data_IF_165046525579
#
_entry.id   IF_165046525579
#
_cell.length_a   1.000
_cell.length_b   1.000
_cell.length_c   1.000
_cell.angle_alpha   90.00
_cell.angle_beta   90.00
_cell.angle_gamma   90.00
#
_symmetry.space_group_name_H-M   'P 1'
#
loop_
_entity.id
_entity.type
_entity.pdbx_description
1 polymer ?
#
# COMPACT_ATOMS: atom_id res chain seq x y z
N UNK A 1 -11.54 -25.49 3.28
CA UNK A 1 -10.69 -26.21 3.88
C UNK A 1 -11.52 -27.36 5.31
N UNK A 2 -11.42 -28.57 5.30
CA UNK A 2 -12.12 -28.80 6.42
C UNK A 2 -11.54 -29.09 7.70
N UNK A 3 -11.69 -29.16 8.83
CA UNK A 3 -10.71 -28.98 10.26
C UNK A 3 -9.72 -29.65 10.39
N UNK A 4 -9.89 -30.85 9.99
CA UNK A 4 -9.10 -32.45 10.01
C UNK A 4 -7.92 -32.35 8.85
N UNK A 5 -8.60 -31.47 7.53
CA UNK A 5 -7.62 -32.06 6.34
C UNK A 5 -6.20 -30.77 6.89
N UNK A 6 -6.64 -29.23 7.49
CA UNK A 6 -5.79 -28.13 7.88
C UNK A 6 -5.17 -28.73 8.66
N UNK A 7 -5.04 -29.66 9.67
CA UNK A 7 -4.23 -30.42 10.78
C UNK A 7 -3.31 -31.11 10.77
N UNK A 8 -3.90 -32.16 9.08
CA UNK A 8 -2.64 -33.14 8.75
C UNK A 8 -2.16 -32.18 7.87
N UNK A 9 -2.27 -30.97 6.61
CA UNK A 9 -1.60 -30.25 6.28
C UNK A 9 -0.23 -29.85 7.12
N UNK A 10 -0.91 -28.95 8.45
CA UNK A 10 0.39 -28.68 9.00
C UNK A 10 1.06 -29.54 9.69
N UNK A 11 0.73 -30.99 9.98
CA UNK A 11 1.75 -31.80 10.32
C UNK A 11 2.58 -32.16 9.39
N UNK A 12 2.00 -31.75 7.97
CA UNK A 12 2.86 -32.35 6.48
C UNK A 12 4.15 -31.25 6.40
N UNK A 13 3.59 -29.92 6.63
CA UNK A 13 4.77 -29.11 6.89
C UNK A 13 5.80 -29.05 7.37
N UNK A 14 5.44 -29.33 8.78
CA UNK A 14 6.80 -29.66 9.67
C UNK A 14 7.63 -30.72 9.84
N UNK A 15 6.80 -31.85 9.36
CA UNK A 15 7.49 -32.42 8.34
C UNK A 15 8.41 -32.38 7.31
N UNK A 16 8.43 -31.34 6.34
CA UNK A 16 9.14 -30.94 5.71
C UNK A 16 9.87 -29.39 5.50
N UNK A 17 9.97 -29.23 7.19
CA UNK A 17 10.81 -28.02 7.40
C UNK A 17 9.98 -26.63 6.56
N UNK A 18 9.12 -26.54 6.65
CA UNK A 18 8.37 -25.67 5.60
C UNK A 18 8.39 -24.30 6.82
N UNK A 19 8.53 -23.26 6.00
CA UNK A 19 8.81 -21.84 6.97
C UNK A 19 7.00 -21.18 7.23
N UNK A 20 5.90 -21.96 6.99
CA UNK A 20 4.65 -21.63 7.33
C UNK A 20 4.26 -23.15 7.28
N UNK A 21 2.96 -22.93 8.61
CA UNK A 21 1.78 -24.61 8.70
C UNK A 21 0.92 -24.47 8.62
N UNK A 22 0.36 -23.02 8.08
CA UNK A 22 -0.83 -23.22 7.81
C UNK A 22 -1.18 -22.15 6.21
N UNK A 23 -2.01 -22.65 5.71
CA UNK A 23 -2.70 -21.96 4.31
C UNK A 23 -3.60 -20.78 4.99
N UNK A 24 -3.69 -19.46 4.78
CA UNK A 24 -4.06 -18.53 4.75
C UNK A 24 -5.77 -18.32 4.22
N UNK A 25 -6.60 -18.64 5.13
CA UNK A 25 -8.27 -18.62 4.64
C UNK A 25 -8.47 -17.73 3.75
N UNK A 26 -8.19 -17.27 2.86
CA UNK A 26 -9.29 -16.03 2.06
C UNK A 26 -10.36 -15.74 2.84
N UNK A 27 -10.40 -14.41 3.33
CA UNK A 27 -11.10 -13.82 4.24
C UNK A 27 -11.51 -12.56 3.14
N UNK A 28 -12.98 -12.48 1.73
CA UNK A 28 -13.07 -11.53 1.06
C UNK A 28 -12.73 -10.36 1.40
N UNK A 29 -12.49 -9.95 2.56
CA UNK A 29 -11.92 -8.77 3.03
C UNK A 29 -11.32 -7.04 2.81
N UNK A 30 -9.70 -7.79 2.42
CA UNK A 30 -9.02 -7.18 2.06
C UNK A 30 -8.14 -7.09 0.61
N UNK A 31 -7.93 -6.45 -0.21
CA UNK A 31 -6.89 -7.02 -1.14
C UNK A 31 -5.49 -7.79 -0.26
N UNK A 32 -4.94 -7.26 0.35
CA UNK A 32 -4.01 -7.58 1.26
C UNK A 32 -4.02 -8.94 1.09
N UNK A 33 -4.70 -9.03 2.03
CA UNK A 33 -4.93 -10.90 1.91
C UNK A 33 -5.36 -11.29 1.11
N UNK A 34 -5.38 -10.98 -0.35
CA UNK A 34 -5.15 -12.03 -1.47
C UNK A 34 -3.28 -11.98 -1.98
N UNK A 35 -2.64 -11.25 -1.66
CA UNK A 35 -1.43 -10.80 -2.06
C UNK A 35 -0.73 -12.12 -0.93
N UNK A 36 -0.85 -12.05 -0.03
CA UNK A 36 -0.03 -12.54 1.27
C UNK A 36 -0.57 -14.13 0.93
N UNK A 37 -1.94 -14.36 0.98
CA UNK A 37 -2.26 -15.93 0.35
C UNK A 37 -1.85 -16.50 -0.93
N UNK A 38 -1.63 -15.75 -1.70
CA UNK A 38 -0.80 -16.01 -2.83
C UNK A 38 0.85 -16.26 -2.59
N UNK A 39 1.23 -15.34 -2.24
CA UNK A 39 2.75 -15.62 -1.47
C UNK A 39 3.01 -16.68 -0.57
N UNK A 40 2.19 -17.58 0.14
CA UNK A 40 2.30 -18.28 1.02
C UNK A 40 1.38 -19.74 0.52
N UNK A 41 0.81 -19.46 -0.49
CA UNK A 41 0.56 -20.68 -1.38
C UNK A 41 1.73 -20.76 -2.53
N UNK A 42 2.56 -20.37 -2.89
CA UNK A 42 3.69 -20.46 -3.71
C UNK A 42 5.02 -20.91 -3.14
N UNK A 43 5.01 -20.34 -1.85
CA UNK A 43 6.08 -20.64 -0.95
C UNK A 43 5.74 -22.14 -0.23
N UNK A 44 4.39 -22.69 -0.13
CA UNK A 44 4.33 -24.06 0.21
C UNK A 44 3.82 -24.98 -0.72
N UNK A 45 4.05 -24.52 -2.09
CA UNK A 45 3.50 -25.46 -3.41
C UNK A 45 4.25 -26.86 -3.11
N UNK A 46 5.40 -26.99 -3.05
CA UNK A 46 5.99 -28.15 -2.42
C UNK A 46 5.29 -29.33 -1.48
N UNK A 47 4.67 -28.89 -0.38
CA UNK A 47 4.36 -29.61 0.93
C UNK A 47 2.93 -29.71 0.17
N UNK A 48 2.40 -28.70 -1.13
CA UNK A 48 0.75 -28.33 -1.22
C UNK A 48 1.36 -30.46 -2.27
N UNK A 49 1.90 -30.00 -3.15
CA UNK A 49 1.60 -31.26 -4.28
C UNK A 49 1.98 -32.22 -3.82
N UNK A 50 2.93 -32.42 -2.47
CA UNK A 50 3.25 -33.85 -1.57
C UNK A 50 1.88 -33.99 -0.99
N UNK A 51 0.61 -33.00 -0.25
CA UNK A 51 -0.53 -33.18 0.21
C UNK A 51 -1.07 -33.76 -0.82
N UNK A 52 -1.22 -33.09 -2.17
CA UNK A 52 -2.19 -33.37 -3.17
C UNK A 52 -2.61 -34.87 -3.37
N UNK A 53 -1.02 -35.44 -3.67
CA UNK A 53 -0.97 -36.84 -4.57
C UNK A 53 -1.63 -37.76 -3.15
N UNK A 54 -1.36 -37.45 -1.63
CA UNK A 54 -1.68 -38.34 -0.53
C UNK A 54 -3.38 -38.35 -0.69
N UNK A 55 -4.02 -37.08 -0.88
CA UNK A 55 -5.42 -37.09 -1.18
C UNK A 55 -6.02 -36.93 -2.35
N UNK A 56 -4.97 -37.79 -3.31
CA UNK A 56 -5.91 -38.13 -4.46
C UNK A 56 -6.14 -36.65 -5.25
N UNK A 57 -6.11 -35.60 -5.23
CA UNK A 57 -6.87 -34.19 -5.99
C UNK A 57 -5.72 -33.57 -6.97
N UNK A 58 -6.93 -34.55 -8.13
CA UNK A 58 -5.60 -34.64 -9.51
C UNK A 58 -5.89 -33.54 -9.91
N UNK A 59 -7.00 -32.22 -9.78
CA UNK A 59 -6.88 -30.88 -10.50
C UNK A 59 -5.96 -30.56 -9.96
N UNK A 60 -5.40 -30.45 -8.98
CA UNK A 60 -4.59 -29.70 -7.92
C UNK A 60 -2.90 -30.21 -8.24
N UNK A 61 -2.88 -31.39 -8.59
CA UNK A 61 -1.39 -32.12 -8.90
C UNK A 61 -1.17 -31.31 -10.34
N UNK A 62 -1.94 -32.05 -11.03
CA UNK A 62 -1.91 -31.59 -12.29
C UNK A 62 -1.64 -29.67 -12.65
N UNK A 63 -1.84 -28.99 -11.67
CA UNK A 63 -1.62 -27.91 -11.95
C UNK A 63 -0.14 -27.16 -11.07
N UNK A 64 0.27 -28.15 -10.10
CA UNK A 64 1.30 -27.63 -9.42
C UNK A 64 2.92 -28.23 -9.98
N UNK A 65 2.39 -29.43 -10.74
CA UNK A 65 3.38 -30.04 -11.37
C UNK A 65 3.96 -29.30 -12.58
N UNK A 66 2.36 -28.76 -13.27
CA UNK A 66 3.11 -28.03 -14.61
C UNK A 66 3.95 -26.76 -14.50
N UNK A 67 5.09 -26.86 -14.66
CA UNK A 67 6.08 -25.79 -14.83
C UNK A 67 5.83 -24.41 -15.52
N UNK A 68 4.68 -24.16 -16.39
CA UNK A 68 4.04 -23.10 -16.83
C UNK A 68 3.30 -22.56 -15.99
N UNK A 69 2.52 -23.32 -15.61
CA UNK A 69 1.45 -23.05 -14.58
C UNK A 69 1.89 -22.48 -13.32
N UNK A 70 2.95 -22.72 -13.01
CA UNK A 70 3.83 -22.87 -11.67
C UNK A 70 4.43 -21.52 -12.05
N UNK A 71 5.06 -21.11 -12.99
CA UNK A 71 5.90 -19.84 -13.30
C UNK A 71 4.62 -18.73 -13.23
N UNK A 72 3.15 -19.05 -13.41
CA UNK A 72 2.32 -18.03 -13.80
C UNK A 72 2.29 -17.75 -11.81
N UNK A 73 1.61 -18.93 -11.04
CA UNK A 73 2.00 -18.66 -9.72
C UNK A 73 3.13 -17.74 -9.27
N UNK A 74 4.25 -17.95 -9.29
CA UNK A 74 5.65 -17.55 -9.03
C UNK A 74 5.26 -15.82 -9.36
N UNK A 75 4.73 -15.68 -10.70
CA UNK A 75 4.55 -13.97 -11.23
C UNK A 75 3.58 -13.69 -10.52
N UNK A 76 2.78 -14.72 -10.18
CA UNK A 76 1.23 -13.69 -9.04
C UNK A 76 1.85 -13.68 -8.20
N UNK A 77 2.57 -14.53 -7.19
CA UNK A 77 2.82 -14.16 -6.37
C UNK A 77 4.14 -13.00 -5.92
N UNK A 78 4.45 -12.83 -7.06
CA UNK A 78 5.32 -11.50 -6.63
C UNK A 78 5.30 -10.27 -7.02
N UNK A 79 4.54 -10.29 -8.12
CA UNK A 79 3.51 -9.03 -8.16
C UNK A 79 2.12 -8.39 -7.43
N UNK A 80 1.74 -9.24 -7.00
CA UNK A 80 0.47 -8.70 -5.86
C UNK A 80 1.31 -8.63 -4.61
N UNK A 81 2.69 -9.07 -4.30
CA UNK A 81 3.74 -8.63 -3.15
C UNK A 81 4.06 -7.42 -3.62
N UNK A 82 4.58 -7.08 -4.31
CA UNK A 82 5.18 -5.42 -4.85
C UNK A 82 3.56 -4.74 -4.81
N UNK A 83 2.49 -4.79 -5.64
CA UNK A 83 1.10 -3.78 -5.01
C UNK A 83 0.77 -4.00 -3.90
N UNK A 84 1.05 -4.92 -3.20
CA UNK A 84 1.20 -5.14 -1.54
C UNK A 84 1.89 -3.77 -0.97
N UNK A 85 3.17 -3.67 -1.51
CA UNK A 85 4.31 -3.07 -0.51
C UNK A 85 3.69 -1.29 -0.76
N UNK A 86 3.08 -1.11 -2.65
CA UNK A 86 2.47 0.01 -2.60
C UNK A 86 1.53 0.42 -2.15
N UNK A 87 0.52 -0.34 -2.00
CA UNK A 87 -0.90 -0.17 -0.74
C UNK A 87 -0.67 0.20 0.58
N UNK A 88 0.60 -0.63 1.13
CA UNK A 88 0.70 -0.87 2.76
C UNK A 88 1.78 1.04 2.89
N UNK A 89 2.48 0.99 1.82
CA UNK A 89 2.97 2.24 1.70
C UNK A 89 2.04 4.29 1.49
N UNK A 90 1.25 3.52 0.74
CA UNK A 90 -0.35 4.52 0.94
C UNK A 90 -0.52 4.46 2.36
N UNK A 91 -0.85 3.67 2.85
CA UNK A 91 -1.57 3.57 4.27
C UNK A 91 -0.77 4.02 5.53
N UNK A 92 -1.40 5.07 5.88
CA UNK A 92 -0.71 5.80 8.03
C UNK A 92 -0.91 6.91 8.35
N UNK A 93 -0.51 7.14 9.31
CA UNK A 93 -1.18 8.36 9.75
C UNK A 93 -0.92 9.72 9.30
N UNK A 94 0.28 9.49 8.74
CA UNK A 94 1.23 10.65 8.25
C UNK A 94 1.07 10.49 6.13
N UNK A 95 0.58 9.99 6.23
CA UNK A 95 0.43 9.61 4.72
C UNK A 95 -0.59 10.70 3.72
N UNK A 96 -0.69 11.64 3.10
CA UNK A 96 -1.66 12.42 1.97
C UNK A 96 -1.70 12.43 1.07
N UNK A 97 -2.48 13.17 0.33
CA UNK A 97 -2.39 12.84 -1.25
C UNK A 97 -1.37 13.14 -1.76
N UNK A 98 -0.43 13.87 -1.21
CA UNK A 98 1.04 14.07 -2.17
C UNK A 98 1.74 13.35 -1.94
N UNK A 99 2.13 12.81 -0.83
CA UNK A 99 3.12 11.38 -0.29
C UNK A 99 2.27 9.63 -1.30
N UNK A 100 0.91 9.97 -1.22
CA UNK A 100 0.48 8.97 -2.21
C UNK A 100 0.69 9.31 -3.41
N UNK A 101 0.78 10.04 -4.07
CA UNK A 101 0.83 10.62 -5.74
C UNK A 101 2.27 9.96 -6.49
N UNK A 102 3.52 10.56 -5.15
CA UNK A 102 5.02 10.20 -5.24
C UNK A 102 4.85 8.53 -5.34
N UNK A 103 4.55 7.94 -4.66
CA UNK A 103 4.60 6.35 -4.35
C UNK A 103 3.50 5.70 -5.52
N UNK A 104 2.40 6.27 -5.96
CA UNK A 104 2.01 5.60 -7.23
C UNK A 104 2.67 6.27 -8.47
N UNK A 105 3.53 6.97 -8.70
CA UNK A 105 4.29 7.97 -9.80
C UNK A 105 5.71 7.16 -9.72
N UNK A 106 5.96 6.78 -8.61
CA UNK A 106 7.09 5.85 -8.63
C UNK A 106 7.18 4.39 -9.07
N UNK A 107 6.03 4.19 -8.62
CA UNK A 107 5.60 2.45 -9.26
C UNK A 107 5.16 2.75 -10.59
N UNK A 108 4.75 3.43 -11.02
CA UNK A 108 4.18 3.41 -12.44
C UNK A 108 5.94 3.17 -13.07
N UNK A 109 7.23 4.18 -12.75
CA UNK A 109 7.65 4.17 -13.27
C UNK A 109 9.10 2.94 -13.21
N UNK A 110 8.50 2.31 -12.18
CA UNK A 110 9.16 0.92 -11.77
C UNK A 110 8.75 0.26 -12.79
N UNK A 111 7.39 -0.01 -12.97
CA UNK A 111 6.80 -0.26 -13.99
C UNK A 111 7.13 -0.47 -15.75
N UNK A 112 7.55 0.38 -15.88
CA UNK A 112 8.30 1.19 -17.34
C UNK A 112 9.67 0.49 -17.30
N UNK A 113 10.32 0.55 -16.14
CA UNK A 113 11.50 -0.03 -15.71
C UNK A 113 11.52 -1.13 -15.95
N UNK A 114 10.98 -2.38 -14.93
CA UNK A 114 10.55 -3.55 -15.41
C UNK A 114 10.57 -4.31 -16.98
N UNK A 115 9.65 -3.28 -17.55
CA UNK A 115 9.24 -3.87 -18.84
C UNK A 115 10.38 -3.73 -19.65
N UNK A 116 11.21 -2.88 -19.43
CA UNK A 116 12.59 -2.69 -20.18
C UNK A 116 13.69 -4.07 -20.10
N UNK A 117 13.65 -4.45 -18.65
CA UNK A 117 15.00 -5.52 -18.22
C UNK A 117 14.06 -6.65 -18.74
N UNK A 118 12.65 -7.09 -18.82
CA UNK A 118 12.21 -8.04 -18.89
C UNK A 118 12.38 -8.00 -21.06
N UNK A 119 12.43 -7.21 -21.44
CA UNK A 119 12.43 -7.01 -22.88
C UNK A 119 13.64 -7.60 -22.97
N UNK A 120 14.56 -7.13 -22.29
CA UNK A 120 16.24 -7.63 -22.57
C UNK A 120 16.37 -8.85 -21.50
N UNK A 121 15.40 -9.62 -21.21
CA UNK A 121 15.26 -11.11 -21.21
C UNK A 121 15.87 -11.22 -19.34
N UNK A 122 15.82 -10.19 -18.70
CA UNK A 122 16.09 -10.18 -17.29
C UNK A 122 14.81 -9.75 -16.00
N UNK A 123 14.54 -10.91 -15.60
CA UNK A 123 13.69 -11.48 -14.84
C UNK A 123 13.53 -10.93 -12.83
N UNK A 124 14.91 -10.47 -12.89
CA UNK A 124 15.26 -9.91 -11.39
C UNK A 124 14.29 -9.34 -10.77
N UNK A 125 13.46 -8.79 -10.99
CA UNK A 125 12.51 -7.92 -10.40
C UNK A 125 10.75 -8.77 -9.84
N UNK A 126 11.33 -9.69 -10.61
CA UNK A 126 10.80 -10.83 -9.83
C UNK A 126 11.23 -12.46 -9.17
N UNK A 127 11.87 -12.36 -8.00
CA UNK A 127 12.48 -12.98 -7.31
C UNK A 127 11.95 -15.09 -7.88
N UNK A 128 10.84 -14.97 -7.62
CA UNK A 128 10.21 -16.54 -7.71
C UNK A 128 10.26 -16.93 -8.83
N UNK A 129 10.29 -16.06 -10.19
CA UNK A 129 10.11 -16.09 -11.09
C UNK A 129 11.59 -16.23 -11.68
N UNK A 130 12.39 -15.64 -11.39
CA UNK A 130 13.81 -15.74 -12.12
C UNK A 130 14.39 -16.76 -11.29
N UNK A 131 14.29 -17.62 -10.30
CA UNK A 131 14.37 -18.68 -9.45
C UNK A 131 13.92 -19.89 -10.68
N UNK A 132 13.06 -19.58 -10.92
CA UNK A 132 12.82 -20.62 -11.94
C UNK A 132 13.28 -21.19 -13.57
N UNK A 133 14.03 -19.80 -14.04
CA UNK A 133 14.31 -19.91 -15.15
C UNK A 133 13.80 -19.81 -16.70
N UNK A 134 12.35 -19.68 -16.27
CA UNK A 134 11.43 -20.06 -17.08
C UNK A 134 10.78 -18.91 -18.13
N UNK A 135 11.64 -18.69 -19.54
CA UNK A 135 11.19 -18.12 -20.54
C UNK A 135 9.93 -17.42 -21.51
N UNK A 136 9.88 -18.36 -20.88
CA UNK A 136 8.12 -18.41 -21.46
C UNK A 136 7.17 -17.81 -21.29
N UNK A 137 7.13 -17.31 -19.77
CA UNK A 137 6.28 -16.41 -19.19
C UNK A 137 6.56 -15.16 -19.27
N UNK A 138 8.00 -14.77 -20.00
CA UNK A 138 8.13 -12.89 -20.51
C UNK A 138 7.02 -12.31 -21.10
N UNK A 139 6.90 -13.05 -21.99
CA UNK A 139 5.79 -11.92 -23.09
C UNK A 139 4.97 -11.81 -22.45
N UNK A 140 3.55 -12.88 -21.46
CA UNK A 140 2.89 -12.78 -21.13
C UNK A 140 3.09 -11.65 -20.13
N UNK A 141 4.19 -11.61 -18.95
CA UNK A 141 4.44 -10.36 -18.33
C UNK A 141 4.27 -9.18 -18.98
N UNK A 142 5.15 -9.11 -20.05
CA UNK A 142 5.26 -7.61 -20.34
C UNK A 142 3.56 -7.06 -20.60
N UNK A 143 2.79 -8.20 -21.79
CA UNK A 143 1.60 -7.83 -21.63
C UNK A 143 0.84 -7.39 -20.39
N UNK A 144 1.06 -8.47 -19.43
CA UNK A 144 0.12 -8.20 -17.59
C UNK A 144 0.54 -6.39 -17.42
N UNK A 145 2.02 -6.08 -17.69
CA UNK A 145 2.48 -5.00 -16.83
C UNK A 145 2.31 -3.80 -18.03
N UNK A 146 1.86 -4.02 -19.24
CA UNK A 146 1.22 -2.81 -19.87
C UNK A 146 0.04 -2.53 -19.83
N UNK A 147 -1.02 -3.77 -19.61
CA UNK A 147 -2.55 -3.37 -18.90
C UNK A 147 -2.27 -2.66 -17.80
N UNK A 148 -1.34 -3.13 -16.83
CA UNK A 148 -1.56 -2.66 -15.39
C UNK A 148 -1.10 -1.21 -15.19
N UNK A 149 -0.13 -0.69 -16.44
CA UNK A 149 0.50 0.55 -16.45
C UNK A 149 -0.91 1.77 -16.97
N UNK A 150 -1.37 0.68 -18.12
CA UNK A 150 -2.50 1.29 -18.40
C UNK A 150 -3.66 1.68 -17.74
N UNK A 151 -4.02 0.49 -16.61
CA UNK A 151 -5.09 0.85 -15.95
C UNK A 151 -4.80 1.82 -15.13
N UNK A 152 -3.66 2.17 -14.39
CA UNK A 152 -2.80 2.76 -13.48
C UNK A 152 -3.23 4.44 -13.82
N UNK A 153 -2.93 4.42 -15.39
CA UNK A 153 -2.33 5.71 -15.32
C UNK A 153 -4.69 6.49 -15.77
N UNK A 154 -5.06 5.10 -16.33
CA UNK A 154 -7.02 5.72 -15.74
C UNK A 154 -7.49 5.61 -14.59
N UNK A 155 -7.00 5.03 -13.68
CA UNK A 155 -7.62 5.07 -12.67
C UNK A 155 -7.13 5.89 -11.82
N UNK A 156 -5.54 6.72 -11.87
CA UNK A 156 -4.56 7.84 -11.36
C UNK A 156 -4.06 8.65 -12.54
N UNK A 157 -4.87 9.34 -13.16
CA UNK A 157 -4.31 9.94 -14.56
C UNK A 157 -3.64 10.95 -14.01
N UNK A 158 -2.58 11.32 -14.44
CA UNK A 158 -1.13 12.47 -14.06
C UNK A 158 -1.94 13.79 -13.32
N UNK A 159 -2.39 13.38 -12.11
CA UNK A 159 -2.04 14.34 -11.09
C UNK A 159 -0.80 14.89 -11.09
N UNK A 160 -0.57 16.13 -11.54
CA UNK A 160 0.58 16.64 -10.49
C UNK A 160 0.44 17.55 -9.99
N UNK A 161 1.46 17.28 -8.79
CA UNK A 161 0.97 17.55 -7.29
C UNK A 161 1.81 18.88 -7.31
N UNK A 162 2.59 18.98 -8.10
CA UNK A 162 4.17 19.83 -8.11
C UNK A 162 3.19 21.52 -7.60
N UNK A 163 2.06 21.56 -8.02
CA UNK A 163 1.44 22.92 -7.76
C UNK A 163 1.86 22.95 -6.14
N UNK A 164 1.71 21.96 -5.45
CA UNK A 164 1.29 21.83 -4.02
C UNK A 164 2.73 21.95 -3.33
N UNK A 165 3.96 21.79 -3.84
CA UNK A 165 4.96 21.93 -3.35
C UNK A 165 5.54 23.03 -2.12
N UNK A 166 4.75 24.10 -1.98
CA UNK A 166 5.50 25.04 -1.57
C UNK A 166 4.28 24.52 -0.07
N UNK A 167 3.65 23.49 -0.14
CA UNK A 167 3.31 22.64 1.20
C UNK A 167 3.76 22.30 2.01
N UNK A 168 4.75 21.24 1.36
CA UNK A 168 5.85 20.22 1.80
C UNK A 168 7.12 21.18 2.28
N UNK A 169 7.40 21.94 1.35
CA UNK A 169 8.58 22.55 1.95
C UNK A 169 8.30 24.50 0.67
N UNK A 170 7.50 25.26 2.25
CA UNK A 170 7.17 26.75 1.99
C UNK A 170 8.58 27.14 1.89
N UNK A 171 9.73 27.40 2.14
CA UNK A 171 10.89 27.67 2.67
C UNK A 171 12.09 27.96 1.28
N UNK A 172 11.54 27.13 -0.11
CA UNK A 172 12.00 26.81 -1.00
C UNK A 172 11.73 27.93 -2.06
N UNK A 173 12.33 28.44 -3.04
CA UNK A 173 12.03 29.34 -3.97
C UNK A 173 11.20 28.59 -4.80
N UNK A 174 9.69 28.84 -5.13
CA UNK A 174 8.71 28.62 -5.72
C UNK A 174 8.54 29.81 -6.33
N UNK A 175 7.91 29.39 -8.34
CA UNK A 175 7.19 30.60 -8.47
C UNK A 175 5.65 30.93 -8.47
N UNK A 176 5.20 31.67 -7.30
CA UNK A 176 3.88 31.38 -7.23
C UNK A 176 2.91 31.09 -8.17
N UNK A 177 1.99 30.24 -9.19
CA UNK A 177 1.03 30.29 -10.16
C UNK A 177 0.55 31.73 -9.79
N UNK A 178 0.54 32.98 -10.44
CA UNK A 178 -0.22 33.93 -10.42
C UNK A 178 -2.30 33.77 -10.14
N UNK A 179 -2.36 32.68 -10.20
CA UNK A 179 -3.89 32.37 -10.54
C UNK A 179 -4.26 31.32 -9.12
N UNK A 180 -3.27 31.13 -8.23
CA UNK A 180 -3.42 30.06 -7.06
C UNK A 180 -3.65 30.95 -5.94
N UNK A 181 -3.28 32.28 -5.51
CA UNK A 181 -3.33 32.72 -4.31
C UNK A 181 -4.22 34.18 -4.49
N UNK A 182 -5.32 34.57 -3.33
CA UNK A 182 -5.38 35.91 -3.51
C UNK A 182 -4.90 36.62 -2.84
N UNK A 183 -4.71 37.86 -2.89
CA UNK A 183 -4.00 38.75 -2.08
C UNK A 183 -3.46 38.99 -0.58
N UNK A 184 -4.44 38.32 -0.06
CA UNK A 184 -4.35 38.25 1.75
C UNK A 184 -3.32 36.97 1.85
N UNK A 185 -3.42 36.03 0.64
CA UNK A 185 -2.70 35.17 1.16
C UNK A 185 -1.31 35.03 0.37
N UNK A 186 -1.46 35.70 -0.31
CA UNK A 186 0.08 36.42 -0.93
C UNK A 186 0.70 37.02 0.07
N UNK A 187 0.26 37.94 0.70
CA UNK A 187 0.69 38.60 1.89
C UNK A 187 1.06 37.74 3.38
N UNK A 188 0.32 36.80 3.65
CA UNK A 188 0.58 35.65 4.42
C UNK A 188 1.47 34.99 4.31
N UNK A 189 1.56 34.30 2.43
CA UNK A 189 2.60 33.74 2.51
C UNK A 189 4.00 34.06 2.61
N UNK A 190 4.29 35.76 2.16
CA UNK A 190 5.60 36.60 2.44
C UNK A 190 5.69 36.56 3.68
N UNK A 191 4.73 36.46 4.53
CA UNK A 191 5.72 36.73 6.06
C UNK A 191 6.08 35.53 6.63
N UNK A 192 5.01 34.16 6.16
CA UNK A 192 5.58 32.70 6.41
C UNK A 192 6.73 32.37 6.16
N UNK A 193 7.17 32.63 4.89
CA UNK A 193 8.75 32.87 3.95
C UNK A 193 9.95 33.12 4.85
N UNK A 194 9.40 34.64 5.36
CA UNK A 194 10.60 34.77 5.68
C UNK A 194 11.03 35.04 7.58
N UNK A 195 10.06 33.96 7.79
CA UNK A 195 9.86 33.88 9.76
C UNK A 195 10.75 32.64 9.34
N UNK A 196 12.20 33.24 10.50
CA UNK A 196 12.97 32.19 10.56
C UNK A 196 12.35 31.27 11.92
N UNK A 197 12.03 31.54 12.39
CA UNK A 197 11.24 31.23 13.91
C UNK A 197 10.04 29.24 12.95
N UNK A 198 9.31 29.95 12.12
CA UNK A 198 9.15 29.14 11.38
C UNK A 198 9.75 28.02 10.67
N UNK A 199 10.92 28.63 10.14
CA UNK A 199 11.53 27.94 9.14
C UNK A 199 12.30 26.80 10.18
N UNK A 200 12.83 26.78 11.46
CA UNK A 200 13.23 25.94 12.28
C UNK A 200 12.25 24.65 12.99
N UNK A 201 11.03 25.82 12.95
CA UNK A 201 9.58 24.67 13.26
C UNK A 201 9.44 23.73 12.09
N UNK A 202 9.37 24.39 10.92
CA UNK A 202 9.86 23.28 9.66
C UNK A 202 10.03 21.84 9.95
N UNK A 203 11.62 22.31 10.05
CA UNK A 203 12.10 21.22 9.91
C UNK A 203 12.41 20.46 11.16
N UNK A 204 11.34 20.36 12.63
CA UNK A 204 11.41 20.12 13.88
C UNK A 204 10.01 18.94 13.81
N UNK A 205 9.43 19.58 13.40
CA UNK A 205 7.53 19.45 13.12
C UNK A 205 7.60 18.23 12.06
N UNK A 206 5.93 17.57 12.49
CA UNK A 206 5.82 16.85 11.16
C UNK A 206 4.72 18.03 10.58
N UNK A 207 4.51 17.60 8.95
CA UNK A 207 4.12 18.55 8.11
C UNK A 207 3.24 19.00 9.01
N UNK A 208 2.01 18.25 8.80
CA UNK A 208 0.53 18.65 9.41
C UNK A 208 0.55 19.33 11.03
N UNK A 209 1.56 18.98 11.48
CA UNK A 209 2.07 19.61 12.68
C UNK A 209 2.23 21.38 12.80
N UNK A 210 3.45 21.09 11.56
CA UNK A 210 3.65 22.64 11.06
C UNK A 210 2.38 23.03 10.62
N UNK A 211 1.54 22.92 9.67
CA UNK A 211 0.63 23.41 9.27
C UNK A 211 -0.37 24.29 10.54
N UNK A 212 -0.97 23.28 10.89
CA UNK A 212 -1.44 23.32 12.68
C UNK A 212 -1.03 24.48 13.63
N UNK A 213 0.18 24.87 13.46
CA UNK A 213 0.95 26.21 14.31
C UNK A 213 0.68 27.39 13.34
N UNK A 214 1.15 27.25 12.16
CA UNK A 214 1.08 28.84 11.16
C UNK A 214 -0.51 29.25 11.05
N UNK A 215 -1.39 28.19 11.39
CA UNK A 215 -2.92 28.82 11.34
C UNK A 215 -3.27 29.75 12.17
N UNK A 216 -2.11 29.50 13.25
CA UNK A 216 -2.96 30.98 14.59
C UNK A 216 -2.31 31.78 14.05
N UNK A 217 -1.26 31.98 13.53
CA UNK A 217 -1.37 33.78 12.60
C UNK A 217 -1.37 33.96 11.44
N UNK A 218 -1.10 32.87 10.74
CA UNK A 218 -1.61 32.88 9.02
C UNK A 218 -2.89 31.95 8.42
N UNK A 219 -4.02 31.71 8.70
CA UNK A 219 -4.89 31.23 8.98
C UNK A 219 -5.48 31.11 7.27
N UNK A 220 -5.28 31.77 6.48
CA UNK A 220 -5.53 31.94 5.07
C UNK A 220 -4.51 30.63 4.71
N UNK A 221 -3.19 30.60 4.18
CA UNK A 221 -2.45 29.78 4.03
C UNK A 221 -2.22 28.88 4.44
N UNK A 222 -2.55 28.17 6.09
CA UNK A 222 -2.96 27.18 6.88
C UNK A 222 -3.79 26.77 6.47
N UNK A 223 -4.93 26.65 6.40
CA UNK A 223 -5.89 26.63 5.87
C UNK A 223 -6.10 25.94 4.22
N UNK A 224 -5.33 26.62 3.35
CA UNK A 224 -5.54 25.89 2.29
C UNK A 224 -4.64 25.08 1.85
N UNK A 225 -3.20 24.82 2.96
CA UNK A 225 -2.56 23.82 3.43
C UNK A 225 -3.17 22.63 3.82
N UNK A 226 -4.26 22.81 4.64
CA UNK A 226 -4.86 21.88 5.63
C UNK A 226 -5.89 20.89 4.93
N UNK A 227 -6.41 21.66 3.98
CA UNK A 227 -7.27 20.90 2.93
C UNK A 227 -6.90 20.35 2.19
N UNK A 228 -5.41 20.03 2.10
CA UNK A 228 -4.62 19.26 1.24
C UNK A 228 -4.23 17.77 1.96
N UNK A 229 -3.85 18.33 3.22
CA UNK A 229 -3.04 17.26 3.83
C UNK A 229 -3.84 16.48 4.51
N UNK A 230 -5.58 17.34 4.99
CA UNK A 230 -6.29 16.52 6.07
C UNK A 230 -7.37 15.08 5.09
N UNK A 231 -7.35 15.27 3.87
CA UNK A 231 -7.66 14.55 2.72
C UNK A 231 -7.27 13.04 2.54
N UNK A 232 -8.08 12.44 2.80
CA UNK A 232 -7.91 10.78 3.78
C UNK A 232 -7.60 10.27 1.87
N UNK A 233 -6.17 10.04 1.46
CA UNK A 233 -5.72 9.58 0.64
C UNK A 233 -6.04 7.71 0.44
N UNK A 234 -6.35 7.61 1.40
CA UNK A 234 -6.77 6.18 1.44
C UNK A 234 -7.92 5.93 1.98
N UNK A 235 -8.79 4.38 2.16
CA UNK A 235 -9.77 4.46 2.96
C UNK A 235 -9.12 3.90 4.31
N UNK A 236 -8.13 4.09 4.73
CA UNK A 236 -7.23 3.41 5.83
C UNK A 236 -8.03 4.16 7.26
N UNK A 237 -8.11 5.25 6.96
CA UNK A 237 -8.54 6.11 8.04
C UNK A 237 -10.09 5.47 8.27
N UNK A 238 -10.72 4.99 7.79
CA UNK A 238 -12.24 4.38 7.97
C UNK A 238 -12.35 3.23 8.37
N UNK A 239 -11.35 2.23 7.87
CA UNK A 239 -10.96 1.08 7.97
C UNK A 239 -10.53 1.00 9.23
N UNK A 240 -9.86 1.20 9.98
CA UNK A 240 -9.37 1.68 10.92
C UNK A 240 -10.33 1.92 12.18
N UNK A 241 -11.27 2.84 11.92
CA UNK A 241 -12.29 3.56 12.55
C UNK A 241 -13.22 2.23 12.70
N UNK A 242 -13.65 1.42 12.20
CA UNK A 242 -14.59 0.23 11.72
C UNK A 242 -13.77 -1.05 12.57
N UNK A 243 -12.40 -0.95 12.07
CA UNK A 243 -11.61 -2.32 13.01
C UNK A 243 -11.72 -1.83 14.39
N UNK A 244 -11.62 -0.55 15.31
CA UNK A 244 -11.77 -0.33 16.46
C UNK A 244 -12.82 -0.35 17.12
N UNK A 245 -13.57 -0.03 16.08
CA UNK A 245 -15.61 0.35 16.51
C UNK A 245 -15.31 -1.51 17.18
N UNK A 246 -14.86 -2.67 16.05
CA UNK A 246 -15.35 -4.29 16.31
C UNK A 246 -14.97 -3.82 17.46
N UNK A 247 -13.93 -4.13 17.71
CA UNK A 247 -12.52 -4.44 18.94
C UNK A 247 -13.41 -3.70 20.18
N UNK A 248 -13.71 -2.87 20.36
CA UNK A 248 -14.87 -2.11 21.48
C UNK A 248 -15.70 -3.03 21.70
N UNK A 249 -16.64 -2.90 20.61
CA UNK A 249 -17.73 -3.85 20.92
C UNK A 249 -17.35 -5.14 21.37
N UNK A 250 -16.30 -5.59 21.02
CA UNK A 250 -16.03 -7.34 21.49
C UNK A 250 -15.27 -7.22 22.87
N UNK A 251 -14.34 -6.33 22.91
CA UNK A 251 -13.99 -6.18 24.20
C UNK A 251 -14.71 -5.95 25.87
N UNK A 252 -15.87 -4.75 25.43
CA UNK A 252 -16.74 -4.31 26.41
C UNK A 252 -17.94 -4.28 25.90
N UNK A 253 -18.15 -5.18 25.47
CA UNK A 253 -19.94 -5.30 25.16
C UNK A 253 -20.48 -5.22 26.40
N UNK A 254 -20.51 -5.65 27.35
CA UNK A 254 -21.44 -5.45 28.83
C UNK A 254 -20.73 -4.24 29.55
N UNK A 255 -19.84 -3.24 29.44
CA UNK A 255 -19.78 -2.25 30.46
C UNK A 255 -19.62 -0.78 29.55
N UNK A 256 -20.59 -0.74 28.02
CA UNK A 256 -19.94 -0.42 27.54
C UNK A 256 -21.02 1.54 27.68
N UNK A 257 -20.61 2.17 27.92
CA UNK A 257 -21.80 3.67 28.58
C UNK A 257 -22.12 4.19 27.20
N UNK A 258 -20.58 4.18 26.63
CA UNK A 258 -20.87 4.99 25.19
C UNK A 258 -19.37 5.01 24.07
N UNK A 259 -20.24 4.35 23.01
CA UNK A 259 -19.51 3.68 21.80
C UNK A 259 -18.79 4.89 21.37
N UNK A 260 -19.28 6.08 20.89
CA UNK A 260 -18.83 7.51 20.55
C UNK A 260 -17.68 7.93 21.42
N UNK A 261 -17.35 7.99 22.66
CA UNK A 261 -16.41 8.11 23.42
C UNK A 261 -15.50 7.45 23.46
N UNK A 262 -15.64 6.19 23.89
CA UNK A 262 -14.56 5.18 23.37
C UNK A 262 -13.58 5.32 22.37
N UNK A 263 -14.62 5.59 20.77
CA UNK A 263 -14.08 5.95 19.66
C UNK A 263 -13.06 7.06 19.28
N UNK A 264 -13.75 8.06 20.50
CA UNK A 264 -12.57 9.57 20.28
C UNK A 264 -11.61 9.25 21.02
N UNK A 265 -11.29 8.75 22.40
CA UNK A 265 -10.47 8.22 22.72
C UNK A 265 -9.56 7.02 22.17
N UNK A 266 -10.23 6.43 21.51
CA UNK A 266 -8.82 5.18 20.38
C UNK A 266 -8.22 5.81 19.62
N UNK A 267 -8.94 6.86 18.72
CA UNK A 267 -8.72 7.69 17.80
C UNK A 267 -7.52 8.72 18.16
N UNK A 268 -7.70 9.38 19.05
CA UNK A 268 -6.98 10.69 19.55
C UNK A 268 -5.50 10.27 20.55
N UNK A 269 -5.80 9.15 21.06
CA UNK A 269 -4.52 8.64 21.63
C UNK A 269 -3.66 8.13 20.60
N UNK A 270 -3.90 7.88 19.48
CA UNK A 270 -2.86 7.75 18.43
C UNK A 270 -2.93 9.23 17.45
N UNK A 271 -3.43 10.11 17.68
CA UNK A 271 -3.02 11.76 17.09
C UNK A 271 -1.95 12.36 17.52
#
# INVERSE_FOLDING_TARGET
MRPLKCRQFAKLCVGMEADHFTLIQHTEIRWLSRGKVLSRFYELREDLLTFCLQENLKDFEKCLSDDHRCSKLAYFADIFHELSLLNNGMQGMNENILSSTDKINAFQKKLTIWKKHIAAGNLEMFPSVFKRNCQETSLLILNHLHTLLTNLDKYFPSISVDQYDWIRNSFVEFEPFEEQFTLSEEEELASVLNDRTLKLKHSELHLNAFWLLVEKEYPANAQKALRLLVQFSTTYFCEFGFSTLTAIKHKKRAQLLSVEDELRVCLSTQS
#
